data_IF_624615103422
#
_entry.id   IF_624615103422
#
_cell.length_a   1.000
_cell.length_b   1.000
_cell.length_c   1.000
_cell.angle_alpha   90.00
_cell.angle_beta   90.00
_cell.angle_gamma   90.00
#
_symmetry.space_group_name_H-M   'P 1'
#
loop_
_entity.id
_entity.type
_entity.pdbx_description
1 polymer ?
#
# COMPACT_ATOMS: atom_id res chain seq x y z
N UNK A 1 5.84 5.36 18.56
CA UNK A 1 5.77 5.48 20.06
C UNK A 1 6.81 4.41 20.31
N UNK A 2 7.00 3.60 21.45
CA UNK A 2 8.17 2.67 22.05
C UNK A 2 8.69 2.90 23.28
N UNK A 3 8.95 2.20 23.85
CA UNK A 3 10.03 2.32 25.01
C UNK A 3 11.03 2.95 24.70
N UNK A 4 11.78 3.90 25.85
CA UNK A 4 12.47 5.00 25.92
C UNK A 4 12.81 4.43 27.30
N UNK A 5 14.40 4.63 27.43
CA UNK A 5 15.43 4.35 28.74
C UNK A 5 16.02 5.65 28.74
N UNK A 6 16.03 6.21 30.07
CA UNK A 6 17.28 7.00 30.37
C UNK A 6 17.98 6.69 31.61
N UNK A 7 18.76 6.73 31.82
CA UNK A 7 19.75 6.50 33.14
C UNK A 7 20.84 7.89 33.71
N UNK A 8 20.27 9.03 33.33
CA UNK A 8 20.44 10.38 33.52
C UNK A 8 19.50 11.32 33.97
N UNK A 9 18.49 10.82 34.86
CA UNK A 9 17.37 11.74 34.70
C UNK A 9 16.34 12.17 34.15
N UNK A 10 16.82 11.96 32.59
CA UNK A 10 16.07 11.91 31.20
C UNK A 10 17.03 12.85 30.83
N UNK A 11 18.20 13.41 30.85
CA UNK A 11 18.84 14.52 30.14
C UNK A 11 19.55 13.69 28.64
N UNK A 12 19.38 12.46 28.78
CA UNK A 12 19.88 11.44 27.26
C UNK A 12 18.39 10.25 27.47
N UNK A 13 18.47 9.88 26.36
CA UNK A 13 17.36 8.87 25.95
C UNK A 13 17.95 7.62 24.74
N UNK A 14 17.83 6.77 25.25
CA UNK A 14 17.95 5.35 24.67
C UNK A 14 16.65 4.98 24.23
N UNK A 15 16.32 4.64 22.84
CA UNK A 15 15.46 3.59 22.55
C UNK A 15 15.18 2.64 22.49
N UNK A 16 14.51 1.80 23.04
CA UNK A 16 14.61 0.55 23.49
C UNK A 16 13.78 -0.02 22.14
N UNK A 17 14.29 -1.01 21.64
CA UNK A 17 13.40 -1.71 20.57
C UNK A 17 13.20 -2.58 20.35
N UNK A 18 11.96 -3.49 21.73
CA UNK A 18 11.67 -4.33 22.22
C UNK A 18 10.27 -4.43 23.09
N UNK A 19 9.58 -5.08 22.37
CA UNK A 19 9.65 -5.96 21.07
C UNK A 19 9.67 -6.00 19.90
N UNK A 20 10.20 -6.50 18.96
CA UNK A 20 10.29 -6.23 17.35
C UNK A 20 8.51 -6.61 16.98
N UNK A 21 7.69 -5.84 16.98
CA UNK A 21 6.43 -6.06 16.86
C UNK A 21 5.82 -4.74 15.88
N UNK A 22 5.03 -4.76 14.97
CA UNK A 22 4.06 -3.45 14.80
C UNK A 22 2.87 -4.02 14.53
N UNK A 23 2.01 -3.11 14.34
CA UNK A 23 0.46 -2.93 14.00
C UNK A 23 0.32 -3.37 12.46
N UNK A 24 0.19 -4.42 11.62
CA UNK A 24 0.19 -4.48 10.52
C UNK A 24 -1.09 -4.22 9.64
N UNK A 25 -1.69 -3.43 8.66
CA UNK A 25 -2.44 -3.08 8.25
C UNK A 25 -2.85 -4.39 6.74
N UNK A 26 -1.33 -4.58 6.68
CA UNK A 26 -1.43 -5.35 5.30
C UNK A 26 -0.05 -6.18 5.21
N UNK A 27 -0.13 -7.30 4.81
CA UNK A 27 0.95 -8.48 4.32
C UNK A 27 1.07 -8.95 2.71
N UNK A 28 2.01 -8.90 2.24
CA UNK A 28 2.01 -9.08 1.21
C UNK A 28 3.22 -10.05 0.71
N UNK A 29 3.79 -11.14 -0.17
CA UNK A 29 4.70 -11.71 -0.46
C UNK A 29 4.99 -11.25 -1.89
N UNK A 30 6.08 -11.90 -2.28
CA UNK A 30 6.81 -11.95 -3.62
C UNK A 30 6.89 -13.41 -4.01
N UNK A 31 7.26 -13.81 -5.39
CA UNK A 31 7.04 -15.15 -5.56
C UNK A 31 8.93 -15.58 -6.18
N UNK A 32 9.06 -14.91 -5.28
CA UNK A 32 11.16 -14.96 -4.96
C UNK A 32 10.92 -16.72 -4.31
N UNK A 33 12.36 -17.28 -4.60
CA UNK A 33 12.37 -18.46 -3.79
C UNK A 33 13.64 -18.20 -3.24
N UNK A 34 13.80 -18.24 -1.96
CA UNK A 34 13.01 -18.19 -0.37
C UNK A 34 12.08 -16.26 -0.97
N UNK A 35 10.78 -16.18 -0.73
CA UNK A 35 10.05 -15.51 -0.86
C UNK A 35 10.70 -14.30 0.09
N UNK A 36 10.56 -13.22 -0.07
CA UNK A 36 10.02 -12.18 0.40
C UNK A 36 8.71 -11.43 1.39
N UNK A 37 8.75 -11.14 2.57
CA UNK A 37 7.41 -10.75 2.89
C UNK A 37 7.70 -8.88 3.14
N UNK A 38 6.89 -8.06 2.65
CA UNK A 38 6.27 -6.76 2.57
C UNK A 38 4.90 -6.63 3.23
N UNK A 39 4.94 -5.37 4.46
CA UNK A 39 4.55 -4.98 5.44
C UNK A 39 3.95 -3.69 5.45
N UNK A 40 2.94 -3.31 5.23
CA UNK A 40 2.10 -2.10 5.73
C UNK A 40 2.00 -2.23 7.10
N UNK A 41 2.52 -0.66 8.34
CA UNK A 41 2.30 -0.76 9.29
C UNK A 41 1.88 0.69 10.20
N UNK A 42 0.60 0.55 10.89
CA UNK A 42 0.73 2.09 11.30
C UNK A 42 1.90 2.54 12.44
N UNK A 43 2.21 4.15 11.62
CA UNK A 43 2.92 4.92 12.66
C UNK A 43 4.47 4.10 11.78
N UNK A 44 4.64 3.41 11.21
CA UNK A 44 5.85 2.61 10.64
C UNK A 44 6.49 2.12 9.44
N UNK A 45 5.34 3.02 8.57
CA UNK A 45 5.83 2.61 7.01
C UNK A 45 5.67 1.47 6.42
N UNK A 46 6.25 1.27 5.39
CA UNK A 46 6.45 0.04 4.56
C UNK A 46 7.64 -0.93 4.54
N UNK A 47 7.78 -1.97 4.80
CA UNK A 47 9.02 -2.68 4.68
C UNK A 47 8.89 -3.78 4.13
N UNK A 48 10.10 -4.08 3.75
CA UNK A 48 10.55 -5.64 2.82
C UNK A 48 11.27 -6.23 3.89
N UNK A 49 11.30 -7.37 4.02
CA UNK A 49 12.23 -8.43 4.33
C UNK A 49 12.16 -10.02 4.06
N UNK A 50 13.74 -10.86 4.21
CA UNK A 50 13.42 -12.13 3.75
C UNK A 50 12.70 -13.29 4.76
N UNK A 51 11.93 -14.07 4.25
CA UNK A 51 10.79 -15.42 4.91
C UNK A 51 11.61 -16.20 5.62
N UNK A 52 13.54 -15.87 5.28
CA UNK A 52 14.00 -17.20 6.30
C UNK A 52 14.82 -16.27 7.16
N UNK A 53 14.61 -15.22 7.44
CA UNK A 53 14.64 -14.96 8.70
C UNK A 53 15.06 -15.14 9.74
N UNK A 54 15.83 -15.63 10.78
CA UNK A 54 15.17 -16.39 12.38
C UNK A 54 16.21 -15.00 13.18
N UNK A 55 15.31 -15.00 14.00
CA UNK A 55 15.56 -13.99 15.11
C UNK A 55 17.19 -14.50 15.99
N UNK A 56 18.07 -13.62 15.92
CA UNK A 56 19.31 -14.03 17.07
C UNK A 56 19.46 -12.77 17.40
N UNK A 57 20.21 -12.93 18.90
CA UNK A 57 20.74 -11.89 19.25
C UNK A 57 21.79 -10.90 18.73
N UNK A 58 22.40 -11.54 17.97
CA UNK A 58 23.18 -10.43 16.86
C UNK A 58 22.95 -9.47 15.98
N UNK A 59 21.62 -9.52 15.94
CA UNK A 59 21.13 -8.13 14.65
C UNK A 59 20.96 -7.21 15.92
N UNK A 60 20.77 -7.19 17.33
CA UNK A 60 20.57 -6.52 18.04
C UNK A 60 22.00 -5.72 18.29
N UNK A 61 22.79 -6.56 18.72
CA UNK A 61 24.44 -6.10 18.72
C UNK A 61 25.40 -6.00 17.35
N UNK A 62 25.11 -6.44 16.32
CA UNK A 62 25.82 -5.86 15.14
C UNK A 62 25.16 -4.77 14.20
N UNK A 63 23.71 -4.83 14.34
CA UNK A 63 22.48 -4.04 13.67
C UNK A 63 22.50 -4.44 12.05
N UNK A 64 22.55 -5.83 12.30
CA UNK A 64 21.95 -6.78 10.79
C UNK A 64 20.72 -6.72 11.23
N UNK A 65 19.83 -6.14 11.09
CA UNK A 65 18.19 -6.04 10.67
C UNK A 65 17.99 -6.35 8.89
N UNK A 66 17.33 -7.26 9.11
CA UNK A 66 17.12 -7.83 7.78
C UNK A 66 16.05 -7.44 7.14
N UNK A 67 14.97 -6.80 7.73
CA UNK A 67 14.37 -5.76 7.48
C UNK A 67 14.28 -4.81 6.78
N UNK A 68 14.50 -4.13 5.53
CA UNK A 68 14.48 -2.95 5.04
C UNK A 68 12.91 -2.09 4.75
N UNK A 69 13.14 -0.96 5.41
CA UNK A 69 12.07 0.41 4.97
C UNK A 69 11.86 0.83 3.84
N UNK A 70 11.13 0.59 3.15
CA UNK A 70 10.74 1.16 1.26
C UNK A 70 10.07 2.60 2.07
N UNK A 71 8.81 2.80 2.69
CA UNK A 71 7.99 3.87 2.40
C UNK A 71 7.61 4.39 3.43
N UNK A 72 7.33 5.74 3.94
CA UNK A 72 7.00 6.65 5.39
C UNK A 72 5.67 6.19 5.35
N UNK A 73 5.00 7.07 7.04
CA UNK A 73 3.83 7.18 6.88
C UNK A 73 3.21 6.20 7.55
N UNK A 74 1.78 5.87 7.42
CA UNK A 74 0.99 4.55 7.81
C UNK A 74 0.83 3.53 6.23
N UNK A 75 1.81 2.53 6.79
CA UNK A 75 1.91 1.61 5.28
C UNK A 75 0.86 1.07 4.90
N UNK A 76 0.35 1.64 3.68
CA UNK A 76 -0.94 0.85 3.25
C UNK A 76 -0.64 -0.41 2.19
N UNK A 77 -1.62 -0.37 1.31
CA UNK A 77 -1.88 -1.70 0.32
C UNK A 77 -0.02 -1.93 -0.26
N UNK A 78 0.01 -2.89 -0.29
CA UNK A 78 1.25 -3.48 -1.58
C UNK A 78 1.08 -4.10 -2.52
N UNK A 79 1.41 -4.03 -3.54
CA UNK A 79 1.34 -5.28 -4.69
C UNK A 79 2.60 -4.90 -5.37
N UNK A 80 2.81 -5.46 -5.38
CA UNK A 80 4.68 -6.68 -5.86
C UNK A 80 4.51 -7.30 -7.12
N UNK A 81 5.98 -6.43 -8.36
CA UNK A 81 5.45 -6.60 -9.77
C UNK A 81 6.98 -7.52 -9.83
N UNK A 82 6.75 -8.60 -9.95
CA UNK A 82 7.84 -10.07 -9.93
C UNK A 82 8.53 -9.87 -10.85
N UNK A 83 8.47 -9.41 -12.27
CA UNK A 83 9.24 -9.29 -13.07
C UNK A 83 10.46 -8.68 -13.11
N UNK A 84 10.51 -7.80 -12.19
CA UNK A 84 11.69 -6.60 -11.54
C UNK A 84 11.71 -6.02 -10.47
N UNK A 85 10.36 -6.53 -9.92
CA UNK A 85 10.90 -6.07 -8.05
C UNK A 85 10.24 -4.79 -8.01
N UNK A 86 9.50 -4.35 -9.12
CA UNK A 86 8.58 -3.13 -8.54
C UNK A 86 7.69 -2.97 -7.50
N UNK A 87 7.83 -2.02 -6.60
CA UNK A 87 6.25 -2.41 -5.73
C UNK A 87 5.49 -0.84 -5.59
N UNK A 88 4.81 -1.37 -5.51
CA UNK A 88 2.94 -0.22 -5.59
C UNK A 88 2.89 0.08 -4.35
N UNK A 89 2.67 0.90 -3.26
CA UNK A 89 2.72 1.49 -2.08
C UNK A 89 2.69 2.58 -1.96
N UNK A 90 2.07 2.18 -0.51
CA UNK A 90 1.83 4.36 -0.13
C UNK A 90 1.63 4.47 1.16
N UNK A 91 0.71 5.40 1.72
CA UNK A 91 0.46 5.66 3.00
C UNK A 91 -0.99 6.41 2.56
N UNK A 92 -1.72 6.35 3.84
CA UNK A 92 -3.28 7.01 3.59
C UNK A 92 -3.47 8.04 2.76
N UNK A 93 -4.79 7.69 2.53
CA UNK A 93 -5.39 8.46 1.24
C UNK A 93 -5.02 8.77 0.00
N UNK A 94 -4.76 7.81 -0.88
CA UNK A 94 -4.47 7.35 -2.17
C UNK A 94 -3.02 8.22 -2.23
N UNK A 95 -2.31 8.10 -0.77
CA UNK A 95 -1.15 8.73 -1.48
C UNK A 95 0.24 7.51 -1.62
N UNK A 96 -0.07 7.10 -2.98
CA UNK A 96 1.03 5.88 -3.30
C UNK A 96 2.02 6.17 -4.11
N UNK A 97 2.90 5.41 -4.35
CA UNK A 97 4.10 5.57 -5.21
C UNK A 97 5.03 4.34 -5.91
N UNK A 98 5.06 3.98 -6.84
CA UNK A 98 6.37 2.85 -7.35
C UNK A 98 7.91 3.28 -7.07
N UNK A 99 8.06 1.98 -6.75
CA UNK A 99 9.58 2.12 -6.44
C UNK A 99 10.03 0.49 -6.58
N UNK A 100 11.45 0.44 -6.47
CA UNK A 100 12.06 -0.80 -6.64
C UNK A 100 12.33 -1.49 -5.15
N UNK A 101 11.71 -2.88 -5.10
CA UNK A 101 11.93 -3.03 -3.74
C UNK A 101 13.43 -3.52 -3.04
N UNK A 102 14.65 -3.11 -3.73
CA UNK A 102 15.89 -2.25 -3.59
C UNK A 102 16.57 -0.89 -2.66
N UNK A 103 15.10 -0.42 -2.84
CA UNK A 103 14.57 0.97 -1.80
C UNK A 103 15.78 1.56 -3.20
N UNK A 104 16.32 1.22 -4.21
CA UNK A 104 17.28 2.32 -5.04
C UNK A 104 16.28 2.92 -5.97
N UNK A 105 17.17 4.34 -6.21
CA UNK A 105 16.12 4.97 -7.18
C UNK A 105 15.11 5.84 -6.59
N UNK A 106 14.14 6.62 -7.11
CA UNK A 106 13.92 7.61 -6.55
C UNK A 106 12.09 7.10 -6.96
N UNK A 107 11.20 7.19 -6.13
CA UNK A 107 10.09 6.61 -5.22
C UNK A 107 9.29 7.63 -6.71
N UNK A 108 8.39 7.01 -7.48
CA UNK A 108 8.01 7.79 -8.32
C UNK A 108 6.48 7.74 -8.54
N UNK A 109 5.17 8.95 -8.12
CA UNK A 109 3.93 8.95 -7.19
C UNK A 109 3.31 8.42 -8.32
N UNK A 110 2.29 7.70 -8.24
CA UNK A 110 1.61 6.83 -9.03
C UNK A 110 -0.27 6.70 -8.55
N UNK A 111 -1.39 7.86 -8.62
CA UNK A 111 -2.16 8.36 -8.24
C UNK A 111 -3.11 8.93 -9.65
N UNK A 112 -4.02 8.71 -9.67
CA UNK A 112 -4.95 9.03 -10.11
C UNK A 112 -5.47 10.64 -10.06
N UNK A 113 -5.42 11.62 -10.97
CA UNK A 113 -5.42 12.76 -10.85
C UNK A 113 -7.06 13.06 -11.55
N UNK A 114 -8.08 14.27 -10.71
CA UNK A 114 -8.81 14.87 -11.12
C UNK A 114 -8.73 16.09 -12.37
N UNK A 115 -9.45 16.12 -13.01
CA UNK A 115 -9.20 17.29 -13.83
C UNK A 115 -9.70 18.60 -13.72
N UNK A 116 -8.99 19.57 -13.79
CA UNK A 116 -9.08 20.88 -13.29
C UNK A 116 -10.75 21.72 -13.54
N UNK A 117 -11.22 21.89 -12.43
CA UNK A 117 -12.67 21.94 -12.09
C UNK A 117 -13.27 21.09 -11.90
N UNK A 118 -12.87 19.91 -11.78
CA UNK A 118 -13.89 18.92 -11.01
C UNK A 118 -13.27 18.67 -9.78
N UNK A 119 -14.35 18.13 -9.20
CA UNK A 119 -14.67 17.86 -7.60
C UNK A 119 -13.28 16.82 -7.35
N UNK A 120 -12.63 16.86 -6.63
CA UNK A 120 -11.50 16.13 -6.19
C UNK A 120 -11.79 14.55 -5.76
N UNK A 121 -11.04 13.79 -5.92
CA UNK A 121 -11.85 12.61 -5.80
C UNK A 121 -11.64 11.98 -4.27
N UNK A 122 -12.18 11.21 -3.93
CA UNK A 122 -12.17 10.73 -2.19
C UNK A 122 -11.27 9.32 -1.98
N UNK A 123 -10.74 9.47 -1.37
CA UNK A 123 -9.28 8.51 -1.15
C UNK A 123 -9.66 7.59 0.23
N UNK A 124 -10.13 6.32 0.49
CA UNK A 124 -9.98 5.63 2.16
C UNK A 124 -8.68 6.01 2.51
N UNK A 125 -9.25 5.61 3.70
CA UNK A 125 -7.82 5.46 4.31
C UNK A 125 -6.80 4.86 4.29
N UNK A 126 -7.05 3.33 3.96
CA UNK A 126 -6.74 1.93 3.65
C UNK A 126 -7.55 2.12 1.78
N UNK A 127 -6.83 3.23 1.23
CA UNK A 127 -6.99 3.23 -0.65
C UNK A 127 -6.69 1.75 -1.13
N UNK A 128 -7.63 1.48 -1.73
CA UNK A 128 -7.19 0.10 -2.74
C UNK A 128 -6.65 -0.01 -3.42
N UNK A 129 -5.43 -0.94 -4.09
CA UNK A 129 -4.96 -0.99 -5.03
C UNK A 129 -5.11 -2.22 -5.80
N UNK A 130 -4.58 -2.81 -6.88
CA UNK A 130 -4.46 -3.94 -6.95
C UNK A 130 -3.77 -3.88 -8.80
N UNK A 131 -2.59 -5.26 -8.38
CA UNK A 131 -2.09 -5.54 -9.81
C UNK A 131 -2.49 -6.49 -10.59
N UNK A 132 -2.66 -6.15 -11.98
CA UNK A 132 -3.03 -7.41 -12.64
C UNK A 132 -2.44 -8.70 -13.02
N UNK A 133 -3.10 -9.90 -12.68
CA UNK A 133 -2.46 -10.82 -12.59
C UNK A 133 -2.05 -11.40 -13.99
N UNK A 134 -2.85 -10.93 -15.13
CA UNK A 134 -3.19 -11.34 -16.47
C UNK A 134 -1.90 -10.60 -16.90
N UNK A 135 -1.80 -9.03 -16.79
CA UNK A 135 -1.58 -8.47 -17.59
C UNK A 135 -0.27 -7.68 -16.41
N UNK A 136 0.49 -7.65 -16.31
CA UNK A 136 1.36 -6.79 -14.61
C UNK A 136 2.00 -5.45 -15.44
N UNK A 137 1.26 -4.60 -16.29
CA UNK A 137 1.31 -3.28 -16.64
C UNK A 137 0.04 -2.69 -16.36
N UNK A 138 -0.86 -3.23 -16.04
CA UNK A 138 -2.19 -3.12 -15.71
C UNK A 138 -2.22 -2.91 -14.40
N UNK A 139 -2.76 -1.75 -13.80
CA UNK A 139 -3.34 -1.50 -12.33
C UNK A 139 -4.75 -0.88 -11.75
N UNK A 140 -5.21 -1.31 -10.72
CA UNK A 140 -5.99 -0.44 -10.96
C UNK A 140 -6.18 -0.02 -9.64
N UNK A 141 -7.09 1.29 -8.99
CA UNK A 141 -7.29 1.99 -8.18
C UNK A 141 -8.13 2.16 -7.58
N UNK A 142 -8.56 2.79 -6.47
CA UNK A 142 -9.83 2.74 -6.14
C UNK A 142 -9.97 4.18 -5.58
N UNK A 143 -10.95 5.29 -5.63
CA UNK A 143 -11.17 6.58 -5.02
C UNK A 143 -13.12 6.58 -5.00
N UNK A 144 -13.55 7.18 -4.87
CA UNK A 144 -14.66 6.95 -4.78
C UNK A 144 -15.40 6.35 -6.57
N UNK A 145 -14.38 6.19 -7.12
CA UNK A 145 -14.55 5.54 -8.79
C UNK A 145 -13.26 4.84 -8.74
N UNK A 146 -13.63 3.69 -9.87
CA UNK A 146 -12.38 2.40 -10.38
C UNK A 146 -11.80 3.35 -10.93
N UNK A 147 -10.51 3.13 -11.26
CA UNK A 147 -9.62 4.11 -12.61
C UNK A 147 -8.75 2.67 -12.56
N UNK A 148 -8.04 2.83 -13.95
CA UNK A 148 -7.26 1.89 -14.45
C UNK A 148 -5.53 2.61 -14.91
N UNK A 149 -4.87 1.95 -15.17
CA UNK A 149 -3.42 2.13 -15.86
C UNK A 149 -3.39 0.77 -16.77
N UNK A 150 -2.81 1.42 -18.17
CA UNK A 150 -2.48 0.74 -19.15
C UNK A 150 -0.76 0.55 -18.54
N UNK A 151 -0.37 1.40 -18.09
CA UNK A 151 1.09 2.11 -18.04
C UNK A 151 2.02 1.54 -17.00
N UNK A 152 1.59 0.81 -15.90
CA UNK A 152 2.16 0.80 -14.46
C UNK A 152 2.05 2.01 -13.97
N UNK A 153 0.89 2.50 -13.94
CA UNK A 153 0.47 3.67 -13.06
C UNK A 153 1.33 5.09 -13.32
N UNK A 154 1.77 5.35 -14.74
CA UNK A 154 1.96 6.77 -15.11
C UNK A 154 0.91 7.28 -15.51
N UNK A 155 0.05 6.84 -16.70
CA UNK A 155 -1.63 7.26 -16.46
C UNK A 155 -2.36 6.62 -16.16
N UNK A 156 -3.87 7.49 -15.99
CA UNK A 156 -4.86 6.70 -15.40
C UNK A 156 -6.17 6.91 -16.37
N UNK A 157 -7.21 6.41 -16.67
CA UNK A 157 -8.48 6.36 -17.21
C UNK A 157 -9.14 6.29 -15.99
N UNK A 158 -10.71 6.38 -16.29
CA UNK A 158 -11.91 6.23 -15.44
C UNK A 158 -12.41 5.11 -16.05
N UNK A 159 -12.78 4.26 -14.96
CA UNK A 159 -13.82 2.77 -15.66
C UNK A 159 -15.12 3.52 -14.83
N UNK A 160 -15.66 3.76 -13.90
CA UNK A 160 -16.78 4.07 -13.76
C UNK A 160 -16.96 5.33 -13.47
N UNK A 161 -18.56 6.01 -12.76
CA UNK A 161 -18.68 6.69 -12.53
C UNK A 161 -18.86 6.56 -10.86
N UNK A 162 -19.14 7.94 -10.04
CA UNK A 162 -18.83 7.22 -8.73
C UNK A 162 -19.59 5.93 -7.84
N UNK A 163 -19.32 5.32 -7.47
CA UNK A 163 -19.98 3.89 -7.09
C UNK A 163 -20.80 3.90 -5.43
N UNK A 164 -20.33 4.95 -5.00
CA UNK A 164 -21.03 5.33 -3.79
C UNK A 164 -21.82 6.09 -3.62
N UNK A 165 -22.68 6.09 -2.20
CA UNK A 165 -23.81 6.90 -2.27
C UNK A 165 -23.26 8.53 -2.26
N UNK A 166 -22.29 9.17 -2.19
CA UNK A 166 -21.59 10.16 -2.58
C UNK A 166 -20.84 10.74 -0.59
N UNK A 167 -20.13 11.71 -0.80
CA UNK A 167 -19.32 12.19 0.24
C UNK A 167 -20.14 12.53 1.44
N UNK A 168 -19.90 12.44 2.56
CA UNK A 168 -20.37 13.25 3.43
C UNK A 168 -19.41 14.01 4.77
N UNK A 169 -19.69 14.88 5.41
CA UNK A 169 -18.66 15.46 5.72
C UNK A 169 -18.05 15.05 7.22
N UNK A 170 -16.94 14.54 7.55
CA UNK A 170 -16.53 14.00 8.49
C UNK A 170 -14.81 14.11 8.95
N UNK A 171 -13.98 13.43 9.81
CA UNK A 171 -12.77 13.56 9.96
C UNK A 171 -11.81 13.12 8.91
N UNK A 172 -12.41 11.95 7.98
CA UNK A 172 -12.06 11.46 6.89
C UNK A 172 -12.97 10.92 5.80
N UNK A 173 -12.14 11.31 4.52
CA UNK A 173 -13.20 11.07 3.45
C UNK A 173 -14.10 9.70 3.90
N UNK A 174 -15.59 9.51 3.56
CA UNK A 174 -16.13 8.95 3.09
C UNK A 174 -17.23 8.63 1.69
N UNK A 175 -17.83 7.59 1.41
CA UNK A 175 -17.93 7.51 0.41
C UNK A 175 -17.04 7.21 -0.42
N UNK A 176 -16.19 5.84 -0.39
CA UNK A 176 -15.04 5.78 -0.63
C UNK A 176 -14.66 4.07 -1.15
N UNK A 177 -14.13 3.85 -2.05
CA UNK A 177 -14.15 2.18 -2.40
C UNK A 177 -12.66 1.74 -1.33
N UNK A 178 -13.16 0.51 -0.76
CA UNK A 178 -11.93 0.14 0.35
C UNK A 178 -11.41 -1.09 -0.10
N UNK A 179 -12.06 -1.71 -1.16
CA UNK A 179 -11.45 -3.24 -1.79
C UNK A 179 -11.77 -2.78 -3.16
N UNK A 180 -10.97 -3.56 -4.16
CA UNK A 180 -11.15 -3.89 -5.54
C UNK A 180 -10.14 -5.35 -5.67
N UNK A 181 -10.87 -5.97 -6.64
CA UNK A 181 -10.05 -7.25 -6.85
C UNK A 181 -10.26 -7.51 -8.31
N UNK A 182 -9.47 -7.75 -8.89
CA UNK A 182 -9.63 -8.57 -10.03
C UNK A 182 -10.08 -9.99 -10.22
N UNK A 183 -10.36 -10.96 -10.81
CA UNK A 183 -10.82 -12.47 -10.93
C UNK A 183 -9.10 -12.84 -11.50
N UNK A 184 -8.96 -14.06 -11.17
CA UNK A 184 -7.51 -14.96 -11.36
C UNK A 184 -7.89 -15.62 -12.88
N UNK A 185 -9.14 -16.02 -12.87
CA UNK A 185 -9.88 -16.73 -14.35
C UNK A 185 -9.66 -15.81 -15.25
N UNK A 186 -10.26 -14.55 -15.31
CA UNK A 186 -10.80 -13.55 -16.39
C UNK A 186 -10.48 -12.49 -16.18
N UNK A 187 -9.63 -11.69 -16.88
CA UNK A 187 -8.74 -10.23 -17.19
C UNK A 187 -10.34 -9.55 -17.42
N UNK A 188 -10.53 -8.26 -16.41
CA UNK A 188 -11.93 -7.33 -16.37
C UNK A 188 -12.92 -7.56 -15.58
N UNK A 189 -12.57 -8.90 -15.73
CA UNK A 189 -14.07 -9.61 -14.36
C UNK A 189 -13.00 -8.47 -12.74
N UNK A 190 -14.06 -7.43 -12.64
CA UNK A 190 -13.10 -6.69 -11.09
C UNK A 190 -14.68 -6.85 -10.59
N UNK A 191 -14.35 -6.42 -9.06
CA UNK A 191 -15.25 -6.24 -8.11
C UNK A 191 -14.95 -5.32 -7.05
N UNK A 192 -15.59 -4.60 -6.79
CA UNK A 192 -15.26 -3.21 -5.99
C UNK A 192 -16.13 -3.20 -4.78
N UNK A 193 -15.39 -3.09 -3.13
CA UNK A 193 -16.53 -2.54 -2.63
C UNK A 193 -16.55 -1.07 -1.68
N UNK A 194 -17.88 -0.32 -0.94
CA UNK A 194 -17.19 1.08 -0.62
C UNK A 194 -17.64 0.72 0.93
N UNK A 195 -17.22 1.96 1.53
CA UNK A 195 -17.15 2.09 2.41
C UNK A 195 -18.88 2.48 3.13
N UNK A 196 -19.30 2.66 2.46
CA UNK A 196 -20.99 2.87 2.60
C UNK A 196 -22.02 1.77 1.90
N UNK A 197 -20.98 0.20 1.84
CA UNK A 197 -22.06 -1.04 1.58
C UNK A 197 -22.56 -1.28 0.61
N UNK A 198 -21.95 -0.44 -0.54
CA UNK A 198 -22.28 -1.12 -1.79
C UNK A 198 -21.21 -2.15 -2.55
N UNK A 199 -21.52 -3.14 -3.32
CA UNK A 199 -20.46 -3.81 -4.18
C UNK A 199 -21.13 -4.06 -5.54
N UNK A 200 -19.88 -3.96 -6.29
CA UNK A 200 -19.93 -3.98 -7.75
C UNK A 200 -19.20 -4.79 -8.53
N UNK A 201 -19.89 -5.41 -9.14
CA UNK A 201 -19.05 -6.34 -10.22
C UNK A 201 -19.06 -5.73 -11.55
N UNK A 202 -18.21 -5.76 -12.28
CA UNK A 202 -17.82 -5.38 -14.29
C UNK A 202 -17.73 -6.78 -14.74
N UNK A 203 -17.79 -7.23 -15.88
CA UNK A 203 -17.63 -8.52 -16.34
C UNK A 203 -16.57 -7.89 -18.03
N UNK A 204 -16.71 -6.42 -18.02
CA UNK A 204 -16.01 -5.78 -19.20
C UNK A 204 -15.11 -5.11 -19.07
N UNK A 205 -14.15 -4.71 -17.82
CA UNK A 205 -13.12 -4.14 -17.51
C UNK A 205 -13.50 -2.29 -17.38
#
# INVERSE_FOLDING_TARGET
>A
GGLNLSYDAGATWTKLNTPAVGQFYTVQVDDAEPYNIYGGLQDNGVWVGPSTYEASPEWQAEGHYPYRRLFGGDGMQIQVDDRDGTVYTGFQFGNYARMHRSGEGRAQRTVPQHELGERPFRFNWQTPIWLSRHLPDVLYFGSNRVHRSLDRGETWEELSDDLTSGGRPGDVPYGTLTSIHESPLEFGLLAAGSDDGHVWVTEDG
#
